data_IF_483173637733
#
_entry.id   IF_483173637733
#
_cell.length_a   1.000
_cell.length_b   1.000
_cell.length_c   1.000
_cell.angle_alpha   90.00
_cell.angle_beta   90.00
_cell.angle_gamma   90.00
#
_symmetry.space_group_name_H-M   'P 1'
#
loop_
_entity.id
_entity.type
_entity.pdbx_description
1 polymer ?
#
# COMPACT_ATOMS: atom_id res chain seq x y z
N UNK A 1 53.40 29.64 33.81
CA UNK A 1 53.36 27.84 33.75
C UNK A 1 52.32 27.35 32.65
N UNK A 2 52.38 27.22 31.78
CA UNK A 2 51.43 27.17 30.83
C UNK A 2 50.22 25.89 30.99
N UNK A 3 49.23 26.34 30.84
CA UNK A 3 47.95 25.41 30.99
C UNK A 3 46.92 25.65 30.00
N UNK A 4 47.08 24.56 28.83
CA UNK A 4 46.29 25.10 27.58
C UNK A 4 45.03 23.64 28.03
N UNK A 5 44.33 23.82 28.50
CA UNK A 5 43.51 22.47 28.24
C UNK A 5 42.21 23.03 26.73
N UNK A 6 42.85 22.46 25.83
CA UNK A 6 42.56 21.69 24.14
C UNK A 6 41.30 20.76 24.86
N UNK A 7 40.21 21.48 24.67
CA UNK A 7 38.97 20.55 24.75
C UNK A 7 38.31 20.49 23.27
N UNK A 8 38.26 19.16 22.30
CA UNK A 8 38.03 19.21 21.57
C UNK A 8 36.58 19.14 21.43
N UNK A 9 36.32 20.49 19.44
CA UNK A 9 35.10 19.97 19.28
C UNK A 9 34.22 19.05 19.11
N UNK A 10 33.08 18.44 20.23
CA UNK A 10 32.19 17.48 20.12
C UNK A 10 31.19 18.04 19.22
N UNK A 11 31.51 17.48 17.35
CA UNK A 11 30.09 17.77 16.75
C UNK A 11 28.77 18.23 16.95
N UNK A 12 28.27 19.09 17.28
CA UNK A 12 26.69 19.12 17.86
C UNK A 12 25.43 18.38 16.62
N UNK A 13 26.01 17.69 15.42
CA UNK A 13 24.72 17.44 14.70
C UNK A 13 24.51 16.07 14.38
N UNK A 14 25.01 14.66 15.05
CA UNK A 14 24.92 13.62 15.31
C UNK A 14 23.35 13.41 16.52
N UNK A 15 23.16 14.17 17.20
CA UNK A 15 22.73 13.62 18.45
C UNK A 15 21.42 14.35 18.10
N UNK A 16 21.64 15.62 17.06
CA UNK A 16 20.32 15.95 16.62
C UNK A 16 19.57 15.40 15.29
N UNK A 17 19.89 14.70 14.59
CA UNK A 17 20.10 13.64 13.92
C UNK A 17 18.62 12.66 14.44
N UNK A 18 19.69 12.26 15.30
CA UNK A 18 19.09 10.65 15.74
C UNK A 18 17.96 11.11 16.94
N UNK A 19 18.15 12.19 17.35
CA UNK A 19 16.54 12.71 18.34
C UNK A 19 15.59 13.06 17.30
N UNK A 20 15.56 13.45 16.39
CA UNK A 20 14.87 13.94 15.34
C UNK A 20 14.19 12.54 14.41
N UNK A 21 15.15 11.45 14.18
CA UNK A 21 14.44 10.14 13.80
C UNK A 21 13.86 9.47 14.19
N UNK A 22 14.50 9.24 15.84
CA UNK A 22 13.52 8.73 16.86
C UNK A 22 12.33 9.77 17.14
N UNK A 23 12.19 11.09 16.98
CA UNK A 23 10.37 11.64 17.06
C UNK A 23 9.56 11.04 16.06
N UNK A 24 10.32 10.83 14.68
CA UNK A 24 9.87 10.93 13.24
C UNK A 24 9.12 8.73 13.43
N UNK A 25 9.81 7.78 14.05
CA UNK A 25 9.82 6.96 14.06
C UNK A 25 8.53 6.50 14.82
N UNK A 26 8.38 7.17 15.90
CA UNK A 26 7.28 7.37 16.66
C UNK A 26 6.03 7.85 16.63
N UNK A 27 6.14 9.02 15.82
CA UNK A 27 4.90 9.47 14.98
C UNK A 27 4.39 8.41 14.01
N UNK A 28 4.99 7.92 13.12
CA UNK A 28 5.21 7.06 12.53
C UNK A 28 4.04 5.73 13.03
N UNK A 29 4.70 5.07 13.83
CA UNK A 29 4.23 4.10 14.85
C UNK A 29 3.08 4.17 15.56
N UNK A 30 2.76 5.26 16.39
CA UNK A 30 1.47 5.99 16.64
C UNK A 30 0.42 6.41 16.10
N UNK A 31 0.39 6.69 14.53
CA UNK A 31 -0.19 6.86 13.68
C UNK A 31 -0.65 5.81 11.92
N UNK A 32 -0.66 4.42 12.69
CA UNK A 32 -0.49 2.92 11.95
C UNK A 32 -1.87 2.98 12.65
N UNK A 33 -2.98 3.44 12.00
CA UNK A 33 -4.23 2.55 12.20
C UNK A 33 -4.19 0.70 12.18
N UNK A 34 -4.79 0.03 12.92
CA UNK A 34 -4.60 -0.69 13.24
C UNK A 34 -5.42 -1.62 12.17
N UNK A 35 -4.59 -1.62 10.67
CA UNK A 35 -5.05 -2.95 9.61
C UNK A 35 -4.40 -3.83 10.04
N UNK A 36 -5.73 -4.36 10.05
CA UNK A 36 -5.45 -6.02 9.97
C UNK A 36 -4.79 -6.53 8.37
N UNK A 37 -4.01 -7.03 8.43
CA UNK A 37 -2.69 -7.59 7.28
C UNK A 37 -3.58 -7.76 6.21
N UNK A 38 -3.85 -6.63 5.18
CA UNK A 38 -4.39 -6.77 3.98
C UNK A 38 -3.27 -7.64 2.93
N UNK A 39 -2.28 -8.12 3.24
CA UNK A 39 -1.28 -9.14 3.16
C UNK A 39 -1.20 -10.76 2.92
N UNK A 40 -1.96 -11.06 3.98
CA UNK A 40 -2.07 -12.27 4.15
C UNK A 40 -3.03 -13.35 2.77
N UNK A 41 -3.58 -12.43 1.97
CA UNK A 41 -4.29 -12.65 0.52
C UNK A 41 -3.38 -12.84 -0.61
N UNK A 42 -1.74 -12.04 -0.21
CA UNK A 42 -0.88 -11.79 -1.54
C UNK A 42 -0.20 -12.86 -1.76
N UNK A 43 0.14 -13.32 -0.32
CA UNK A 43 1.40 -14.17 -0.32
C UNK A 43 0.53 -15.71 -0.67
N UNK A 44 -1.00 -16.79 -0.39
CA UNK A 44 -1.35 -17.41 -1.02
C UNK A 44 -1.03 -17.26 -2.28
N UNK A 45 -1.60 -15.96 -2.83
CA UNK A 45 -1.94 -16.32 -4.35
C UNK A 45 -0.23 -15.88 -5.13
N UNK A 46 0.83 -15.32 -4.63
CA UNK A 46 2.29 -15.79 -5.12
C UNK A 46 2.63 -17.00 -4.76
N UNK A 47 2.13 -17.66 -3.67
CA UNK A 47 2.53 -19.59 -4.15
C UNK A 47 1.75 -20.31 -4.96
N UNK A 48 0.51 -20.03 -5.15
CA UNK A 48 -0.27 -20.14 -6.32
C UNK A 48 0.09 -20.21 -7.69
N UNK A 49 0.84 -19.10 -7.98
CA UNK A 49 1.61 -18.67 -9.07
C UNK A 49 2.47 -19.36 -9.40
N UNK A 50 3.64 -19.49 -8.31
CA UNK A 50 4.58 -20.15 -8.68
C UNK A 50 4.32 -22.06 -8.76
N UNK A 51 3.61 -22.17 -7.98
CA UNK A 51 2.93 -23.73 -8.39
C UNK A 51 2.30 -23.59 -10.01
N UNK A 52 1.29 -22.89 -9.95
CA UNK A 52 1.36 -23.03 -11.59
C UNK A 52 1.94 -23.34 -12.77
N UNK A 53 2.96 -22.61 -12.51
CA UNK A 53 4.44 -22.16 -13.48
C UNK A 53 5.22 -24.14 -13.94
N UNK A 54 4.63 -24.49 -12.27
CA UNK A 54 5.33 -26.29 -12.85
C UNK A 54 4.64 -27.04 -13.03
N UNK A 55 2.91 -26.86 -12.53
CA UNK A 55 1.67 -27.69 -13.21
C UNK A 55 1.26 -27.40 -14.36
N UNK A 56 1.28 -25.82 -14.61
CA UNK A 56 0.68 -25.48 -16.14
C UNK A 56 0.80 -26.28 -17.19
N UNK A 57 2.16 -26.33 -17.63
CA UNK A 57 2.61 -26.90 -19.02
C UNK A 57 2.61 -28.35 -18.83
N UNK A 58 2.37 -29.18 -17.66
CA UNK A 58 1.92 -30.53 -17.91
C UNK A 58 0.60 -30.83 -18.06
N UNK A 59 -0.65 -29.62 -17.67
CA UNK A 59 -2.01 -29.57 -18.13
C UNK A 59 -2.10 -29.75 -19.15
N UNK A 60 -1.44 -27.95 -19.60
CA UNK A 60 -1.39 -27.93 -21.08
C UNK A 60 -0.86 -29.79 -22.01
N UNK A 61 0.01 -29.99 -21.57
CA UNK A 61 0.31 -31.12 -22.57
C UNK A 61 -0.84 -32.42 -22.07
N UNK A 62 -1.31 -32.52 -21.14
CA UNK A 62 -2.11 -33.33 -21.32
C UNK A 62 -3.88 -33.04 -22.23
N UNK A 63 -3.91 -31.68 -21.78
CA UNK A 63 -5.13 -31.02 -22.46
C UNK A 63 -4.71 -31.60 -24.06
N UNK A 64 -3.38 -31.10 -24.56
CA UNK A 64 -3.12 -31.44 -25.79
C UNK A 64 -3.45 -32.80 -25.94
N UNK A 65 -3.00 -33.94 -25.78
CA UNK A 65 -3.19 -35.44 -26.17
C UNK A 65 -4.72 -35.82 -26.29
N UNK A 66 -5.40 -35.32 -25.24
CA UNK A 66 -7.00 -35.55 -25.01
C UNK A 66 -7.28 -35.03 -26.46
N UNK A 67 -7.38 -33.19 -26.67
CA UNK A 67 -7.82 -32.72 -27.58
C UNK A 67 -7.06 -33.32 -29.22
N UNK A 68 -6.07 -34.02 -29.10
CA UNK A 68 -5.49 -34.35 -30.68
C UNK A 68 -6.28 -36.16 -30.81
N UNK A 69 -7.33 -36.58 -29.75
CA UNK A 69 -7.95 -37.85 -30.34
C UNK A 69 -8.75 -37.53 -31.58
N UNK A 70 -9.08 -36.03 -31.18
CA UNK A 70 -11.05 -35.78 -32.35
C UNK A 70 -10.33 -35.17 -33.12
N UNK A 71 -8.90 -34.23 -33.08
CA UNK A 71 -8.71 -32.93 -34.52
C UNK A 71 -7.00 -33.22 -34.58
N UNK A 72 -6.68 -32.31 -35.28
CA UNK A 72 -5.26 -32.75 -35.46
C UNK A 72 -4.34 -31.85 -34.80
N UNK A 73 -3.08 -32.64 -34.33
CA UNK A 73 -2.31 -31.76 -32.98
C UNK A 73 -1.84 -29.88 -32.73
N UNK A 74 -2.13 -29.40 -34.70
CA UNK A 74 -1.79 -27.82 -34.75
C UNK A 74 -2.92 -27.16 -33.78
N UNK A 75 -4.17 -27.97 -34.59
CA UNK A 75 -5.40 -27.03 -33.83
C UNK A 75 -5.42 -27.74 -32.31
N UNK A 76 -5.72 -28.86 -31.98
CA UNK A 76 -5.19 -28.81 -30.28
C UNK A 76 -4.17 -28.24 -29.87
N UNK A 77 -3.07 -27.49 -30.31
CA UNK A 77 -2.18 -26.83 -29.33
C UNK A 77 -3.04 -25.16 -29.36
N UNK A 78 -3.57 -24.76 -30.50
CA UNK A 78 -4.05 -23.66 -30.57
C UNK A 78 -5.40 -23.43 -29.86
N UNK A 79 -6.02 -24.18 -29.18
CA UNK A 79 -7.47 -25.06 -28.67
C UNK A 79 -6.62 -24.62 -27.73
N UNK A 80 -6.02 -25.49 -26.85
CA UNK A 80 -5.58 -25.55 -25.62
C UNK A 80 -5.10 -24.17 -25.13
N UNK A 81 -4.01 -24.04 -25.81
CA UNK A 81 -3.70 -22.14 -25.62
C UNK A 81 -4.35 -21.35 -25.17
N UNK A 82 -5.54 -21.32 -26.55
CA UNK A 82 -7.16 -20.15 -26.44
C UNK A 82 -7.20 -20.37 -24.99
N UNK A 83 -8.00 -21.30 -24.49
CA UNK A 83 -8.60 -21.59 -23.55
C UNK A 83 -8.00 -21.56 -22.04
N UNK A 84 -6.67 -21.88 -22.33
CA UNK A 84 -6.01 -21.33 -20.95
C UNK A 84 -5.52 -20.03 -20.68
N UNK A 85 -5.19 -19.17 -21.83
CA UNK A 85 -5.64 -17.51 -21.47
C UNK A 85 -6.55 -17.42 -21.34
N UNK A 86 -8.15 -17.70 -22.04
CA UNK A 86 -9.22 -17.27 -21.52
C UNK A 86 -9.43 -17.44 -19.86
N UNK A 87 -9.21 -18.71 -19.51
CA UNK A 87 -9.56 -18.76 -18.22
C UNK A 87 -8.71 -18.17 -17.46
N UNK A 88 -7.52 -17.78 -17.21
CA UNK A 88 -6.45 -16.63 -16.81
C UNK A 88 -6.75 -15.61 -17.01
N UNK A 89 -8.03 -15.00 -18.17
CA UNK A 89 -8.11 -13.26 -17.99
C UNK A 89 -9.71 -13.33 -17.38
N UNK A 90 -10.45 -14.23 -17.43
CA UNK A 90 -11.48 -14.64 -16.29
C UNK A 90 -11.36 -14.32 -15.26
N UNK A 91 -9.97 -15.56 -14.59
CA UNK A 91 -9.11 -15.53 -12.86
C UNK A 91 -9.08 -14.19 -12.63
N UNK A 92 -8.21 -13.92 -13.66
CA UNK A 92 -7.65 -12.59 -13.32
C UNK A 92 -9.14 -11.12 -12.98
N UNK A 93 -10.16 -10.92 -14.07
CA UNK A 93 -11.00 -10.11 -14.12
C UNK A 93 -11.48 -10.25 -12.78
N UNK A 94 -12.22 -11.65 -12.47
CA UNK A 94 -12.76 -12.12 -11.00
C UNK A 94 -12.02 -10.82 -10.08
N UNK A 95 -10.52 -11.55 -9.94
CA UNK A 95 -9.38 -10.95 -8.76
C UNK A 95 -9.96 -9.14 -8.82
N UNK A 96 -9.86 -8.46 -9.81
CA UNK A 96 -9.99 -6.92 -10.16
C UNK A 96 -11.26 -7.06 -9.08
N UNK A 97 -11.90 -7.38 -10.00
CA UNK A 97 -13.44 -6.90 -8.95
C UNK A 97 -13.54 -7.17 -7.69
N UNK A 98 -13.33 -7.94 -7.01
CA UNK A 98 -12.83 -8.18 -5.74
C UNK A 98 -11.99 -7.25 -5.02
N UNK A 99 -11.13 -7.12 -5.52
CA UNK A 99 -10.29 -5.76 -5.30
C UNK A 99 -11.54 -4.79 -5.13
N UNK A 100 -11.97 -3.98 -5.76
CA UNK A 100 -12.60 -2.98 -6.22
C UNK A 100 -13.63 -2.59 -5.59
N UNK A 101 -13.99 -3.77 -4.74
CA UNK A 101 -15.22 -4.33 -3.84
C UNK A 101 -14.64 -3.41 -2.62
N UNK A 102 -13.55 -4.11 -2.04
CA UNK A 102 -13.20 -3.96 -1.12
C UNK A 102 -12.77 -2.33 -0.62
N UNK A 103 -12.17 -1.60 -1.62
CA UNK A 103 -11.53 -0.09 -1.82
C UNK A 103 -12.47 0.86 -1.93
N UNK A 104 -14.13 0.67 -1.94
CA UNK A 104 -15.11 1.14 -1.68
C UNK A 104 -15.05 2.32 -0.36
N UNK A 105 -14.58 3.04 -0.50
CA UNK A 105 -14.80 4.25 0.96
C UNK A 105 -15.87 4.74 1.06
N UNK A 106 -16.86 4.18 1.37
CA UNK A 106 -18.08 5.58 1.73
C UNK A 106 -17.57 6.32 3.11
N UNK A 107 -16.67 6.27 3.43
CA UNK A 107 -16.41 7.27 4.59
C UNK A 107 -15.05 8.22 4.91
N UNK A 108 -14.08 8.42 4.02
CA UNK A 108 -13.05 9.15 4.37
C UNK A 108 -13.02 10.01 3.33
N UNK A 109 -13.86 10.79 2.53
CA UNK A 109 -13.99 12.11 1.74
C UNK A 109 -14.33 12.90 2.57
N UNK A 110 -15.38 12.87 3.81
CA UNK A 110 -15.90 13.65 4.50
C UNK A 110 -15.63 14.44 5.31
N UNK A 111 -14.36 13.54 6.21
CA UNK A 111 -13.50 13.93 6.89
C UNK A 111 -12.50 15.85 6.51
N UNK A 112 -11.94 15.21 5.14
CA UNK A 112 -11.35 16.68 4.96
C UNK A 112 -12.34 17.78 4.72
N UNK A 113 -13.47 17.66 4.24
CA UNK A 113 -14.23 18.64 4.21
C UNK A 113 -14.37 19.73 5.39
N UNK A 114 -15.05 18.97 6.61
CA UNK A 114 -15.09 19.15 7.78
C UNK A 114 -14.31 19.80 8.31
N UNK A 115 -12.95 20.10 8.27
CA UNK A 115 -11.57 20.34 8.76
C UNK A 115 -11.65 22.04 8.32
N UNK A 116 -12.19 21.65 6.82
CA UNK A 116 -12.11 23.55 5.87
C UNK A 116 -13.35 24.54 6.34
N UNK A 117 -14.78 23.52 7.05
CA UNK A 117 -15.50 24.11 7.50
C UNK A 117 -15.01 24.89 8.88
N UNK A 118 -14.03 23.90 9.47
CA UNK A 118 -13.98 24.56 10.98
C UNK A 118 -13.18 26.15 11.00
N UNK A 119 -12.46 25.77 10.25
CA UNK A 119 -10.97 27.17 10.01
C UNK A 119 -11.65 28.04 8.95
N UNK A 120 -13.25 28.17 8.39
CA UNK A 120 -13.88 28.96 7.66
C UNK A 120 -14.34 29.66 8.17
N UNK A 121 -14.86 29.43 9.90
CA UNK A 121 -15.44 30.07 11.04
C UNK A 121 -14.69 31.71 11.37
N UNK A 122 -14.50 32.68 10.90
CA UNK A 122 -13.85 33.93 11.27
C UNK A 122 -13.78 34.04 12.62
N UNK A 123 -12.17 34.29 12.71
CA UNK A 123 -11.89 34.95 14.28
C UNK A 123 -12.42 36.49 14.04
N UNK A 124 -13.85 36.38 13.95
CA UNK A 124 -14.10 37.58 14.37
C UNK A 124 -15.27 37.79 15.60
N UNK A 125 -14.94 37.68 16.16
CA UNK A 125 -15.31 38.35 17.81
C UNK A 125 -14.35 38.00 18.98
N UNK A 126 -12.85 39.02 18.81
CA UNK A 126 -11.82 39.07 19.92
C UNK A 126 -12.58 40.61 20.35
N UNK A 127 -13.64 40.74 21.74
CA UNK A 127 -13.90 41.71 22.51
C UNK A 127 -12.79 43.13 22.37
N UNK A 128 -13.37 44.12 21.18
CA UNK A 128 -11.85 45.29 21.66
C UNK A 128 -11.52 45.99 22.95
N UNK A 129 -12.34 45.37 24.43
CA UNK A 129 -12.49 45.92 25.66
C UNK A 129 -11.19 45.99 26.25
N UNK A 130 -10.31 44.87 25.65
CA UNK A 130 -9.45 44.84 26.51
C UNK A 130 -7.83 46.10 26.25
N UNK A 131 -8.07 46.88 25.22
CA UNK A 131 -7.01 47.32 24.81
C UNK A 131 -6.77 48.80 25.84
N UNK A 132 -7.51 48.90 26.84
CA UNK A 132 -7.56 50.53 27.54
C UNK A 132 -7.01 50.24 28.41
N UNK A 133 -6.49 49.30 29.47
CA UNK A 133 -5.97 49.87 30.00
C UNK A 133 -4.51 48.67 30.78
N UNK A 134 -3.91 49.51 30.05
CA UNK A 134 -2.04 49.01 30.78
C UNK A 134 -1.52 50.76 31.06
N UNK A 135 -1.74 51.10 32.54
CA UNK A 135 -1.13 52.07 32.98
C UNK A 135 0.95 52.72 32.23
#
# INVERSE_FOLDING_TARGET
>A
MSETTHRPPAEPGDEQLTSLARAEYTLVQAGRPDRAPAEAGGALLGAAGIALLWAGPVLAAAAVLVLSRVMPVWLAVLCAVAGSVLLGVVLALAGRVRRRRREAPRRAVNGQRADAAVLSKPAAEWPESERSTRP
#
